data_IF_120266686466
#
_entry.id   IF_120266686466
#
_cell.length_a   1.000
_cell.length_b   1.000
_cell.length_c   1.000
_cell.angle_alpha   90.00
_cell.angle_beta   90.00
_cell.angle_gamma   90.00
#
_symmetry.space_group_name_H-M   'P 1'
#
loop_
_entity.id
_entity.type
_entity.pdbx_description
1 polymer ?
#
# COMPACT_ATOMS: atom_id res chain seq x y z
N UNK A 1 63.10 80.61 -12.29
CA UNK A 1 62.93 79.99 -11.28
C UNK A 1 60.97 79.79 -10.80
N UNK A 2 60.20 78.80 -11.00
CA UNK A 2 59.07 78.21 -10.36
C UNK A 2 58.56 79.47 -9.59
N UNK A 3 57.39 79.52 -10.11
CA UNK A 3 55.74 77.70 -10.19
C UNK A 3 54.82 77.90 -10.82
N UNK A 4 54.10 77.16 -11.25
CA UNK A 4 52.83 76.94 -11.68
C UNK A 4 51.66 76.46 -10.83
N UNK A 5 50.44 76.92 -10.45
CA UNK A 5 49.58 76.57 -9.39
C UNK A 5 49.29 75.51 -10.11
N UNK A 6 49.10 74.17 -9.69
CA UNK A 6 48.65 72.84 -10.41
C UNK A 6 46.91 72.73 -9.20
N UNK A 7 45.85 73.40 -10.31
CA UNK A 7 44.82 73.23 -9.35
C UNK A 7 44.23 71.56 -9.68
N UNK A 8 44.66 70.80 -8.82
CA UNK A 8 44.16 69.31 -8.29
C UNK A 8 42.67 69.12 -8.81
N UNK A 9 42.27 68.09 -9.38
CA UNK A 9 41.05 67.47 -9.78
C UNK A 9 40.63 66.61 -8.47
N UNK A 10 39.69 67.19 -7.83
CA UNK A 10 38.88 66.25 -6.79
C UNK A 10 38.36 64.93 -7.92
N UNK A 11 38.63 64.09 -8.56
CA UNK A 11 37.85 63.29 -9.00
C UNK A 11 38.20 61.57 -8.50
N UNK A 12 37.76 60.93 -6.95
CA UNK A 12 37.58 60.14 -6.41
C UNK A 12 37.72 60.55 -5.28
N UNK A 13 36.42 60.42 -4.73
CA UNK A 13 35.89 59.43 -3.86
C UNK A 13 34.14 58.47 -3.96
N UNK A 14 34.11 58.85 -5.08
CA UNK A 14 32.20 58.09 -5.55
C UNK A 14 32.67 56.86 -5.63
N UNK A 15 33.43 56.22 -6.10
CA UNK A 15 33.14 54.89 -6.71
C UNK A 15 33.37 53.50 -5.76
N UNK A 16 33.89 53.31 -4.40
CA UNK A 16 33.97 52.43 -3.61
C UNK A 16 32.52 52.49 -2.63
N UNK A 17 31.74 53.40 -2.62
CA UNK A 17 30.39 53.40 -1.56
C UNK A 17 29.13 52.95 -2.61
N UNK A 18 29.17 53.12 -3.99
CA UNK A 18 28.84 52.55 -4.77
C UNK A 18 28.55 51.52 -5.03
N UNK A 19 29.65 50.62 -4.49
CA UNK A 19 29.74 49.30 -5.10
C UNK A 19 29.53 48.02 -4.33
N UNK A 20 28.07 48.34 -2.75
CA UNK A 20 27.50 47.78 -2.42
C UNK A 20 26.32 48.00 -2.34
N UNK A 21 26.11 47.63 -3.40
CA UNK A 21 24.57 47.24 -3.41
C UNK A 21 24.42 46.12 -4.92
N UNK A 22 24.61 44.81 -5.08
CA UNK A 22 24.00 44.06 -4.17
C UNK A 22 24.38 42.40 -4.66
N UNK A 23 25.00 41.84 -3.78
CA UNK A 23 25.17 40.29 -4.42
C UNK A 23 24.60 39.64 -5.26
N UNK A 24 22.94 39.96 -4.45
CA UNK A 24 21.50 39.33 -5.14
C UNK A 24 20.99 39.93 -6.74
N UNK A 25 21.69 41.05 -6.70
CA UNK A 25 21.50 41.74 -8.29
C UNK A 25 22.10 40.99 -9.22
N UNK A 26 23.58 40.86 -8.81
CA UNK A 26 24.45 40.09 -9.82
C UNK A 26 24.42 38.55 -9.77
N UNK A 27 23.95 38.03 -8.84
CA UNK A 27 23.29 36.62 -8.91
C UNK A 27 22.12 36.66 -9.91
N UNK A 28 20.82 37.23 -9.55
CA UNK A 28 20.01 37.39 -10.61
C UNK A 28 20.28 37.88 -11.61
N UNK A 29 21.31 38.97 -12.34
CA UNK A 29 21.94 39.39 -13.88
C UNK A 29 22.42 37.89 -14.46
N UNK A 30 23.16 37.40 -13.99
CA UNK A 30 24.01 35.96 -13.60
C UNK A 30 23.03 35.10 -14.64
N UNK A 31 22.06 34.98 -13.19
CA UNK A 31 21.42 34.02 -13.95
C UNK A 31 20.36 33.87 -14.85
N UNK A 32 19.78 35.37 -15.13
CA UNK A 32 19.24 35.66 -16.37
C UNK A 32 20.29 35.72 -17.80
N UNK A 33 21.34 35.60 -17.56
CA UNK A 33 22.63 35.79 -18.49
C UNK A 33 22.94 34.18 -18.47
N UNK A 34 22.37 33.35 -17.99
CA UNK A 34 22.55 31.16 -18.17
C UNK A 34 24.13 30.62 -17.68
N UNK A 35 25.35 32.05 -17.29
CA UNK A 35 26.13 32.02 -16.53
C UNK A 35 25.64 31.44 -14.78
N UNK A 36 25.37 30.33 -14.87
CA UNK A 36 24.72 29.44 -13.67
C UNK A 36 25.81 29.49 -12.14
N UNK A 37 27.18 28.71 -12.44
CA UNK A 37 28.11 29.12 -11.78
C UNK A 37 28.29 30.39 -11.01
N UNK A 38 28.81 31.71 -12.03
CA UNK A 38 28.70 33.05 -11.24
C UNK A 38 27.34 33.18 -10.84
N UNK A 39 26.44 33.05 -11.04
CA UNK A 39 25.16 33.02 -10.24
C UNK A 39 24.88 32.82 -9.15
N UNK A 40 25.63 31.44 -8.67
CA UNK A 40 25.94 30.93 -7.82
C UNK A 40 26.58 30.83 -6.81
N UNK A 41 28.46 31.55 -7.49
CA UNK A 41 29.31 31.85 -6.65
C UNK A 41 29.01 33.39 -5.73
N UNK A 42 27.79 34.63 -6.71
CA UNK A 42 27.51 35.66 -6.08
C UNK A 42 25.99 35.58 -5.07
N UNK A 43 25.45 34.61 -5.37
CA UNK A 43 24.15 34.26 -4.57
C UNK A 43 24.73 33.29 -3.11
N UNK A 44 25.32 32.01 -2.71
CA UNK A 44 26.33 31.99 -1.69
C UNK A 44 26.70 33.41 -0.67
N UNK A 45 27.39 34.38 -1.38
CA UNK A 45 28.02 35.29 -1.19
C UNK A 45 26.87 36.42 -0.32
N UNK A 46 26.15 36.50 -1.08
CA UNK A 46 24.58 36.85 -0.70
C UNK A 46 23.84 36.50 0.52
N UNK A 47 24.05 35.37 0.58
CA UNK A 47 23.07 34.40 2.25
C UNK A 47 24.05 34.66 3.33
N UNK A 48 25.65 35.19 3.13
CA UNK A 48 26.11 35.18 4.36
C UNK A 48 26.07 36.99 4.82
N UNK A 49 25.93 37.16 4.07
CA UNK A 49 26.24 38.94 4.03
C UNK A 49 25.20 39.75 4.92
N UNK A 50 25.57 40.49 5.64
CA UNK A 50 24.77 41.06 6.62
C UNK A 50 23.62 42.32 6.23
N UNK A 51 23.85 42.28 5.17
CA UNK A 51 22.29 43.25 4.42
C UNK A 51 21.54 42.54 3.36
N UNK A 52 22.10 41.17 3.52
CA UNK A 52 21.48 40.73 2.48
C UNK A 52 20.59 39.44 3.01
N UNK A 53 21.42 38.78 3.79
CA UNK A 53 21.18 37.39 4.42
C UNK A 53 19.43 37.36 4.96
N UNK A 54 18.94 38.19 5.28
CA UNK A 54 17.57 38.46 6.26
C UNK A 54 16.68 39.08 4.68
N UNK A 55 17.11 39.41 3.29
CA UNK A 55 16.13 39.46 2.28
C UNK A 55 15.33 38.17 1.94
N UNK A 56 14.13 38.05 1.57
CA UNK A 56 14.17 37.07 1.09
C UNK A 56 14.10 37.20 -0.59
N UNK A 57 14.08 38.24 -1.49
CA UNK A 57 14.86 38.20 -2.65
C UNK A 57 16.28 37.11 -2.69
N UNK A 58 17.34 37.05 -1.60
CA UNK A 58 18.38 36.31 -1.79
C UNK A 58 18.08 34.86 -1.55
N UNK A 59 17.29 34.33 -0.55
CA UNK A 59 16.91 32.93 -0.63
C UNK A 59 16.21 32.28 -1.54
N UNK A 60 15.59 33.18 -2.32
CA UNK A 60 14.01 33.26 -3.25
C UNK A 60 15.22 32.57 -4.28
N UNK A 61 15.91 33.66 -5.25
CA UNK A 61 17.15 33.54 -6.24
C UNK A 61 18.27 32.42 -5.76
N UNK A 62 18.27 32.32 -4.33
CA UNK A 62 19.04 30.96 -3.98
C UNK A 62 18.72 29.53 -4.49
N UNK A 63 17.44 29.46 -4.36
CA UNK A 63 16.92 28.19 -4.22
C UNK A 63 16.42 28.08 -6.55
N UNK A 64 16.02 28.98 -6.81
CA UNK A 64 15.99 28.99 -8.35
C UNK A 64 17.10 28.48 -8.82
N UNK A 65 18.34 29.25 -8.22
CA UNK A 65 19.70 28.81 -9.26
C UNK A 65 19.93 27.39 -9.20
N UNK A 66 20.05 26.79 -7.92
CA UNK A 66 20.11 25.23 -7.53
C UNK A 66 19.00 24.40 -8.62
N UNK A 67 17.87 24.95 -8.40
CA UNK A 67 16.74 24.22 -9.33
C UNK A 67 17.36 24.27 -10.64
N UNK A 68 17.46 25.20 -11.43
CA UNK A 68 17.88 25.64 -12.67
C UNK A 68 19.26 25.07 -13.21
N UNK A 69 19.90 24.55 -11.96
CA UNK A 69 21.24 23.58 -12.50
C UNK A 69 21.09 21.96 -12.60
N UNK A 70 19.82 21.75 -11.75
CA UNK A 70 19.50 20.28 -12.11
C UNK A 70 19.05 19.93 -12.92
N UNK A 71 19.99 18.60 -13.55
CA UNK A 71 19.25 18.50 -15.09
C UNK A 71 19.96 19.16 -15.73
N UNK A 72 20.97 20.42 -15.45
CA UNK A 72 21.19 21.15 -16.51
C UNK A 72 23.08 20.27 -17.29
N UNK A 73 22.92 20.31 -18.10
CA UNK A 73 24.01 19.52 -19.36
C UNK A 73 25.88 20.08 -19.10
N UNK A 74 25.99 21.63 -18.49
CA UNK A 74 26.42 21.92 -18.13
C UNK A 74 27.31 21.83 -16.72
N UNK A 75 25.93 22.34 -15.60
CA UNK A 75 26.11 22.70 -14.87
C UNK A 75 25.94 21.77 -13.26
N UNK A 76 24.92 20.75 -13.94
CA UNK A 76 24.19 19.54 -13.57
C UNK A 76 25.35 19.04 -12.12
N UNK A 77 26.96 19.10 -13.04
CA UNK A 77 27.77 18.30 -12.34
C UNK A 77 27.86 19.21 -10.92
N UNK A 78 27.85 20.42 -10.92
CA UNK A 78 28.13 21.26 -10.03
C UNK A 78 26.95 20.92 -8.64
N UNK A 79 25.92 20.03 -8.96
CA UNK A 79 24.96 19.36 -8.09
C UNK A 79 25.04 18.16 -7.79
N UNK A 80 24.67 17.84 -6.36
CA UNK A 80 24.98 16.73 -5.52
C UNK A 80 23.39 16.38 -5.06
N UNK A 81 23.33 15.13 -4.23
CA UNK A 81 21.93 14.44 -3.81
C UNK A 81 21.51 15.05 -2.93
N UNK A 82 22.07 16.54 -1.98
CA UNK A 82 21.80 17.01 -1.27
C UNK A 82 20.78 18.37 -1.84
N UNK A 83 21.71 18.87 -3.14
CA UNK A 83 21.38 19.92 -3.88
C UNK A 83 19.34 20.25 -3.44
N UNK A 84 18.61 19.04 -3.65
CA UNK A 84 17.03 19.46 -3.54
C UNK A 84 16.69 19.90 -2.19
N UNK A 85 17.42 19.23 -1.14
CA UNK A 85 17.76 19.81 0.57
C UNK A 85 17.53 21.48 0.34
N UNK A 86 18.69 21.77 -0.25
CA UNK A 86 19.42 22.85 -0.29
C UNK A 86 18.22 24.12 -0.66
N UNK A 87 17.56 23.69 -2.02
CA UNK A 87 16.51 24.16 -3.08
C UNK A 87 15.30 24.36 -1.60
N UNK A 88 14.35 23.83 -1.07
CA UNK A 88 13.78 23.68 -0.23
C UNK A 88 14.23 24.46 1.15
N UNK A 89 15.25 24.43 1.61
CA UNK A 89 15.60 25.21 2.64
C UNK A 89 15.85 26.69 2.62
N UNK A 90 16.08 26.75 1.42
CA UNK A 90 16.05 28.35 0.44
C UNK A 90 14.73 29.00 0.08
N UNK A 91 13.74 27.87 -0.66
CA UNK A 91 12.53 28.76 -0.39
C UNK A 91 11.62 28.29 0.75
N UNK A 92 11.95 27.13 1.65
CA UNK A 92 11.40 27.75 3.24
C UNK A 92 11.70 29.36 3.90
N UNK A 93 13.21 29.36 4.01
CA UNK A 93 13.66 31.01 4.16
C UNK A 93 13.43 31.77 3.24
N UNK A 94 12.84 31.94 1.93
CA UNK A 94 12.00 33.28 1.42
C UNK A 94 10.73 33.08 1.82
N UNK A 95 9.87 32.09 2.47
CA UNK A 95 8.09 32.12 2.90
C UNK A 95 8.43 32.85 4.43
N UNK A 96 9.65 32.50 5.18
CA UNK A 96 9.71 32.90 6.06
C UNK A 96 9.81 34.18 6.46
N UNK A 97 10.63 34.90 5.66
CA UNK A 97 11.37 36.42 5.44
C UNK A 97 10.15 37.44 4.67
N UNK A 98 9.57 36.97 4.04
CA UNK A 98 8.84 37.82 2.62
C UNK A 98 7.11 36.96 3.19
N UNK A 99 6.80 36.53 3.99
CA UNK A 99 5.25 36.26 4.53
C UNK A 99 4.81 35.11 3.20
N UNK A 100 3.67 34.64 3.81
CA UNK A 100 3.46 33.31 2.39
C UNK A 100 2.56 34.58 1.54
N UNK A 101 2.25 35.93 1.81
CA UNK A 101 1.98 36.95 0.42
C UNK A 101 2.59 37.52 -0.20
N UNK A 102 4.01 37.52 0.19
CA UNK A 102 5.51 38.46 -0.52
C UNK A 102 5.29 37.73 -1.85
N UNK A 103 5.63 38.81 -2.63
CA UNK A 103 6.47 38.77 -3.93
C UNK A 103 6.95 37.52 -4.40
N UNK A 104 7.63 36.95 -3.34
CA UNK A 104 8.79 35.82 -4.33
C UNK A 104 7.98 35.00 -3.48
N UNK A 105 7.34 34.87 -1.75
CA UNK A 105 6.76 33.33 -1.51
C UNK A 105 5.41 32.84 -2.34
N UNK A 106 5.10 33.83 -2.87
CA UNK A 106 3.55 33.28 -3.43
C UNK A 106 4.10 32.43 -5.15
N UNK A 107 5.88 32.31 -5.35
CA UNK A 107 5.94 31.75 -6.18
C UNK A 107 6.45 30.35 -5.85
N UNK A 108 6.85 30.53 -4.35
CA UNK A 108 7.61 29.10 -3.93
C UNK A 108 6.71 28.10 -4.47
N UNK A 109 5.36 27.88 -4.21
CA UNK A 109 4.72 26.01 -4.60
C UNK A 109 4.60 25.58 -5.74
N UNK A 110 4.84 26.54 -6.86
CA UNK A 110 4.70 26.14 -8.05
C UNK A 110 6.08 25.55 -8.28
N UNK A 111 7.05 26.38 -7.57
CA UNK A 111 8.44 25.76 -7.59
C UNK A 111 9.11 24.08 -6.97
N UNK A 112 8.31 24.43 -5.45
CA UNK A 112 8.41 23.04 -4.93
C UNK A 112 7.90 22.07 -5.95
N UNK A 113 6.44 22.59 -6.57
CA UNK A 113 5.94 21.12 -7.17
C UNK A 113 6.56 20.70 -8.13
N UNK A 114 7.42 21.90 -9.02
CA UNK A 114 8.38 21.02 -9.97
C UNK A 114 9.48 20.68 -9.66
N UNK A 115 9.65 20.81 -8.70
CA UNK A 115 10.93 19.90 -7.53
C UNK A 115 10.85 18.65 -7.43
N UNK A 116 9.25 18.73 -6.84
CA UNK A 116 8.64 17.14 -6.64
C UNK A 116 8.69 16.20 -8.01
N UNK A 117 8.36 16.75 -8.82
CA UNK A 117 8.13 16.37 -10.21
C UNK A 117 9.52 15.43 -10.09
N UNK A 118 10.80 16.55 -10.35
CA UNK A 118 12.09 15.83 -10.59
C UNK A 118 12.39 15.02 -10.15
N UNK A 119 12.35 15.10 -8.52
CA UNK A 119 12.90 14.11 -8.06
C UNK A 119 11.81 12.59 -7.74
N UNK A 120 10.49 12.85 -8.04
CA UNK A 120 9.77 11.76 -8.16
C UNK A 120 10.17 10.92 -9.34
N UNK A 121 10.35 11.79 -10.62
CA UNK A 121 10.61 11.00 -11.75
C UNK A 121 12.33 10.70 -11.43
N UNK A 122 13.05 10.37 -11.06
CA UNK A 122 14.24 10.25 -10.46
C UNK A 122 14.18 8.97 -10.15
N UNK A 123 13.05 8.77 -8.62
CA UNK A 123 12.19 7.64 -8.02
C UNK A 123 11.99 7.05 -8.94
N UNK A 124 11.11 7.07 -9.71
CA UNK A 124 10.62 6.52 -11.01
C UNK A 124 11.65 5.41 -11.56
N UNK A 125 12.57 6.13 -11.70
CA UNK A 125 13.65 5.43 -12.92
C UNK A 125 14.62 4.71 -12.50
N UNK A 126 14.92 4.90 -10.76
CA UNK A 126 16.04 3.70 -9.87
C UNK A 126 14.82 2.38 -9.62
N UNK A 127 12.92 3.12 -9.74
CA UNK A 127 12.32 1.60 -9.15
C UNK A 127 12.32 1.01 -10.91
N UNK A 128 12.36 1.37 -12.10
CA UNK A 128 12.00 0.71 -12.74
C UNK A 128 13.20 -0.07 -13.56
N UNK A 129 14.59 0.30 -13.17
CA UNK A 129 15.95 -0.30 -12.93
C UNK A 129 16.26 -0.96 -11.78
N UNK A 130 14.86 -1.38 -10.49
CA UNK A 130 15.18 -1.91 -9.54
C UNK A 130 16.56 -1.76 -8.39
N UNK A 131 16.87 -0.44 -8.52
CA UNK A 131 18.03 -0.22 -8.03
C UNK A 131 16.97 0.56 -6.57
N UNK A 132 16.24 -0.24 -5.79
CA UNK A 132 15.50 0.11 -4.92
C UNK A 132 15.75 1.06 -3.70
N UNK A 133 17.57 0.88 -3.35
CA UNK A 133 17.49 2.06 -2.60
C UNK A 133 17.93 3.19 -2.69
N UNK A 134 18.05 3.85 -3.92
CA UNK A 134 18.09 4.97 -4.44
C UNK A 134 17.25 5.53 -4.45
N UNK A 135 16.18 4.29 -5.09
CA UNK A 135 14.62 4.51 -5.02
C UNK A 135 13.98 5.55 -3.86
N UNK A 136 14.14 4.43 -2.71
CA UNK A 136 13.60 4.87 -1.40
C UNK A 136 13.57 5.80 -1.17
N UNK A 137 15.54 6.17 -1.26
CA UNK A 137 15.63 8.05 -1.23
C UNK A 137 15.17 8.65 -1.73
N UNK A 138 14.77 8.47 -3.04
CA UNK A 138 14.44 9.62 -3.63
C UNK A 138 13.07 9.89 -3.45
N UNK A 139 12.08 9.06 -3.17
CA UNK A 139 10.58 8.89 -2.59
C UNK A 139 10.20 9.51 -1.27
N UNK A 140 11.54 9.05 -0.32
CA UNK A 140 11.40 9.82 1.03
C UNK A 140 12.07 11.41 0.98
N UNK A 141 12.48 12.00 -0.09
CA UNK A 141 13.08 13.58 -0.66
C UNK A 141 11.75 13.82 -1.42
N UNK A 142 11.16 12.88 -2.57
CA UNK A 142 9.95 13.83 -2.44
C UNK A 142 9.09 13.87 -1.42
N UNK A 143 8.64 12.93 -0.57
CA UNK A 143 8.07 13.11 0.53
C UNK A 143 8.30 14.65 1.42
N UNK A 144 9.60 14.78 1.65
CA UNK A 144 9.77 15.74 2.23
C UNK A 144 9.49 17.28 1.30
N UNK A 145 9.86 17.13 0.19
CA UNK A 145 9.58 18.06 -0.65
C UNK A 145 7.44 18.68 -0.59
N UNK A 146 7.07 17.56 -0.88
CA UNK A 146 5.49 17.69 -0.77
C UNK A 146 5.16 16.55 0.52
N UNK A 147 4.85 16.95 1.38
CA UNK A 147 4.27 16.14 2.44
C UNK A 147 3.24 15.94 2.98
N UNK A 148 2.40 16.46 1.95
CA UNK A 148 0.83 15.60 1.89
C UNK A 148 0.49 14.98 0.58
N UNK A 149 1.35 14.54 -0.17
CA UNK A 149 1.65 13.61 -0.87
C UNK A 149 1.57 12.46 -0.72
N UNK A 150 0.81 11.45 -0.94
CA UNK A 150 0.88 9.92 -0.75
C UNK A 150 2.01 8.90 -1.58
N UNK A 151 1.42 9.49 -2.41
CA UNK A 151 2.55 8.86 -3.69
C UNK A 151 3.21 8.27 -3.52
N UNK A 152 4.84 9.19 -3.07
CA UNK A 152 5.68 9.17 -2.63
C UNK A 152 5.73 8.14 -1.42
N UNK A 153 5.14 8.43 -0.43
CA UNK A 153 5.29 7.35 0.59
C UNK A 153 4.60 5.78 0.31
N UNK A 154 4.16 5.29 -0.69
CA UNK A 154 3.69 4.01 -1.11
C UNK A 154 4.84 3.73 -1.93
N UNK A 155 4.80 4.05 -2.98
CA UNK A 155 5.98 3.73 -3.84
C UNK A 155 7.28 3.61 -2.98
N UNK A 156 7.47 4.66 -1.90
CA UNK A 156 8.89 4.02 -0.89
C UNK A 156 8.31 2.75 -0.22
N UNK A 157 7.19 2.29 0.22
CA UNK A 157 6.63 0.67 0.77
C UNK A 157 6.53 -0.46 0.18
N UNK A 158 6.48 0.24 -1.55
CA UNK A 158 6.52 -1.29 -2.17
C UNK A 158 8.00 -0.83 -2.58
N UNK A 159 8.81 0.01 -3.16
CA UNK A 159 10.09 -0.46 -3.21
C UNK A 159 11.11 -1.15 -2.00
N UNK A 160 10.83 -0.32 -0.89
CA UNK A 160 11.60 -1.03 0.82
C UNK A 160 10.94 -2.54 0.68
N UNK A 161 9.55 -2.78 0.15
CA UNK A 161 9.39 -4.63 0.40
C UNK A 161 9.82 -4.84 -0.80
N UNK A 162 10.19 -4.45 -1.88
CA UNK A 162 11.42 -5.17 -3.17
C UNK A 162 12.32 -5.35 -2.56
N UNK A 163 13.24 -4.47 -2.17
CA UNK A 163 14.52 -4.77 -1.03
C UNK A 163 14.73 -5.62 -0.22
N UNK A 164 13.44 -6.33 0.31
CA UNK A 164 13.13 -7.12 1.60
C UNK A 164 13.45 -6.36 2.96
N UNK A 165 13.49 -4.99 2.59
CA UNK A 165 13.59 -4.28 4.29
C UNK A 165 12.20 -3.84 4.78
N UNK A 166 11.80 -4.96 5.25
CA UNK A 166 10.18 -5.28 5.97
C UNK A 166 9.79 -3.85 6.88
N UNK A 167 11.10 -4.38 7.48
CA UNK A 167 10.62 -2.93 8.88
C UNK A 167 10.23 -1.01 8.24
N UNK A 168 11.30 -1.03 7.03
CA UNK A 168 10.95 0.26 6.49
C UNK A 168 9.61 0.61 6.01
N UNK A 169 9.21 -0.74 5.34
CA UNK A 169 8.28 -1.04 4.64
C UNK A 169 7.11 -0.84 5.11
N UNK A 170 6.94 -1.26 6.74
CA UNK A 170 5.74 -1.16 7.68
C UNK A 170 6.18 0.11 8.35
N UNK A 171 6.68 0.76 8.53
CA UNK A 171 6.78 2.10 8.64
C UNK A 171 6.30 3.48 7.91
N UNK A 172 6.27 2.57 6.26
CA UNK A 172 5.99 3.82 5.17
C UNK A 172 4.56 3.06 5.12
N UNK A 173 3.96 2.04 5.83
CA UNK A 173 2.60 1.75 5.52
C UNK A 173 1.89 2.30 7.02
N UNK A 174 2.88 2.58 8.43
CA UNK A 174 2.39 3.10 9.58
C UNK A 174 2.25 5.11 8.87
N UNK A 175 3.05 5.47 8.10
CA UNK A 175 2.90 6.93 7.89
C UNK A 175 1.56 6.84 6.57
N UNK A 176 1.60 6.30 6.11
CA UNK A 176 0.40 6.70 4.97
C UNK A 176 -0.95 6.12 6.02
N UNK A 177 -1.10 5.34 6.82
CA UNK A 177 -2.50 5.14 7.95
C UNK A 177 -2.36 6.58 8.32
N UNK A 178 -1.17 7.74 9.04
CA UNK A 178 -1.11 8.24 9.91
C UNK A 178 -2.03 9.78 8.95
N UNK A 179 -1.27 9.58 8.07
CA UNK A 179 -1.81 10.69 6.68
C UNK A 179 -3.08 10.42 6.15
N UNK A 180 -3.90 9.66 6.83
CA UNK A 180 -5.34 9.07 6.16
C UNK A 180 -5.88 8.35 4.68
N UNK A 181 -4.25 7.71 4.33
CA UNK A 181 -4.63 7.25 3.24
C UNK A 181 -4.55 5.57 3.61
N UNK A 182 -6.08 5.27 4.45
CA UNK A 182 -6.47 4.15 4.57
C UNK A 182 -7.41 3.43 3.68
N UNK A 183 -6.62 2.61 3.47
CA UNK A 183 -7.18 1.71 1.85
C UNK A 183 -7.00 0.11 2.75
N UNK A 184 -7.57 -0.35 1.93
CA UNK A 184 -7.98 -1.86 2.25
C UNK A 184 -6.02 -2.70 1.85
N UNK A 185 -6.22 -1.97 1.32
CA UNK A 185 -5.07 -2.62 0.56
C UNK A 185 -3.61 -2.01 1.32
N UNK A 186 -3.89 -1.16 2.14
CA UNK A 186 -2.47 -0.37 2.68
C UNK A 186 -2.25 -1.70 4.13
N UNK A 187 -3.86 -1.51 4.62
CA UNK A 187 -4.19 -2.69 5.55
C UNK A 187 -3.24 -4.09 5.36
N UNK A 188 -4.31 -4.46 4.23
CA UNK A 188 -3.47 -6.09 3.61
C UNK A 188 -2.05 -6.29 3.82
N UNK A 189 -1.46 -5.07 3.05
CA UNK A 189 0.25 -4.94 3.00
C UNK A 189 0.62 -5.24 4.13
N UNK A 190 0.41 -4.24 5.12
CA UNK A 190 1.43 -4.24 6.54
C UNK A 190 0.92 -5.17 7.19
N UNK A 191 -0.06 -6.24 7.09
CA UNK A 191 -0.93 -7.57 7.95
C UNK A 191 0.38 -8.05 7.70
N UNK A 192 0.34 -8.52 6.14
CA UNK A 192 1.05 -9.63 5.74
C UNK A 192 2.35 -9.50 5.49
N UNK A 193 2.61 -8.53 5.84
CA UNK A 193 4.62 -7.91 5.99
C UNK A 193 4.94 -8.30 7.56
N UNK A 194 3.63 -7.80 8.64
CA UNK A 194 3.73 -8.24 9.91
C UNK A 194 4.13 -9.51 10.44
N UNK A 195 2.94 -10.14 9.47
CA UNK A 195 3.50 -11.88 9.51
C UNK A 195 4.65 -12.31 9.00
N UNK A 196 5.46 -12.28 7.90
CA UNK A 196 5.81 -12.39 7.03
C UNK A 196 7.64 -12.04 8.24
N UNK A 197 7.69 -11.08 8.67
CA UNK A 197 8.54 -10.72 9.89
C UNK A 197 8.02 -11.57 11.11
N UNK A 198 7.20 -12.03 11.71
CA UNK A 198 6.94 -12.78 12.83
C UNK A 198 6.57 -11.46 13.90
N UNK A 199 6.59 -10.36 13.34
CA UNK A 199 5.60 -9.46 14.70
C UNK A 199 4.58 -10.15 15.26
N UNK A 200 4.78 -9.36 16.52
CA UNK A 200 3.59 -10.26 17.89
C UNK A 200 2.13 -10.35 17.06
N UNK A 201 1.80 -11.10 18.09
CA UNK A 201 0.18 -11.19 17.77
C UNK A 201 -1.04 -10.34 18.09
N UNK A 202 -0.40 -9.00 18.93
CA UNK A 202 -0.85 -7.80 19.62
C UNK A 202 -0.40 -6.77 18.13
N UNK A 203 0.73 -6.65 17.83
CA UNK A 203 0.81 -5.74 16.76
C UNK A 203 -0.07 -6.42 15.54
N UNK A 204 -0.53 -7.33 15.06
CA UNK A 204 -1.05 -7.67 14.05
C UNK A 204 -2.65 -7.44 14.49
N UNK A 205 -3.08 -7.91 15.56
CA UNK A 205 -4.53 -8.06 15.99
C UNK A 205 -4.69 -6.27 16.07
N UNK A 206 -4.00 -5.43 16.74
CA UNK A 206 -3.96 -4.20 16.45
C UNK A 206 -4.39 -3.40 14.80
N UNK A 207 -3.83 -4.01 14.23
CA UNK A 207 -3.22 -3.77 12.65
C UNK A 207 -4.84 -4.18 12.31
N UNK A 208 -5.48 -5.19 12.21
CA UNK A 208 -6.72 -5.92 12.01
C UNK A 208 -7.86 -4.86 12.32
N UNK A 209 -7.50 -4.61 14.21
CA UNK A 209 -8.93 -4.11 14.57
C UNK A 209 -9.02 -2.59 13.88
N UNK A 210 -7.68 -1.97 13.68
CA UNK A 210 -7.68 -0.61 13.10
C UNK A 210 -8.32 -0.56 11.46
N UNK A 211 -8.13 -2.10 11.15
CA UNK A 211 -8.18 -2.09 9.68
C UNK A 211 -9.98 -2.55 9.32
N UNK A 212 -10.27 -3.41 10.19
CA UNK A 212 -11.80 -3.30 10.16
C UNK A 212 -12.58 -2.16 10.74
N UNK A 213 -12.21 -1.43 11.67
CA UNK A 213 -12.97 -0.26 12.10
C UNK A 213 -12.98 0.31 10.76
N UNK A 214 -12.33 0.63 9.95
CA UNK A 214 -12.30 1.50 8.15
C UNK A 214 -12.83 0.71 7.47
N UNK A 215 -12.67 -0.82 7.41
CA UNK A 215 -13.15 -1.59 6.33
C UNK A 215 -13.99 -3.04 6.33
N UNK A 216 -15.19 -2.15 7.39
CA UNK A 216 -16.25 -3.58 7.93
C UNK A 216 -16.83 -4.37 7.66
N UNK A 217 -16.20 -4.48 6.30
CA UNK A 217 -16.55 -5.53 5.28
C UNK A 217 -15.68 -6.56 4.42
N UNK A 218 -14.37 -5.97 4.85
CA UNK A 218 -13.06 -6.95 4.73
C UNK A 218 -12.68 -8.77 5.34
N UNK A 219 -13.38 -9.36 4.15
CA UNK A 219 -13.50 -10.60 4.21
C UNK A 219 -12.16 -11.20 4.57
N UNK A 220 -10.91 -10.61 3.83
CA UNK A 220 -9.75 -10.89 4.23
C UNK A 220 -9.13 -10.70 5.64
N UNK A 221 -9.58 -9.50 6.31
CA UNK A 221 -9.28 -8.57 7.36
C UNK A 221 -10.01 -10.23 8.44
N UNK A 222 -11.26 -9.96 7.99
CA UNK A 222 -12.25 -11.03 9.14
C UNK A 222 -11.28 -12.32 9.49
N UNK A 223 -11.60 -13.49 7.98
CA UNK A 223 -10.08 -14.38 7.91
C UNK A 223 -9.04 -14.13 9.02
N UNK A 224 -8.14 -13.41 8.47
CA UNK A 224 -6.75 -13.07 9.51
C UNK A 224 -7.02 -13.35 11.02
N UNK A 225 -8.10 -12.55 11.31
CA UNK A 225 -8.41 -12.06 12.27
C UNK A 225 -8.70 -13.54 13.21
N UNK A 226 -9.85 -14.18 12.81
CA UNK A 226 -10.37 -15.34 13.27
C UNK A 226 -8.99 -16.29 13.43
N UNK A 227 -8.42 -16.24 12.57
CA UNK A 227 -6.54 -17.39 12.18
C UNK A 227 -5.91 -17.31 13.82
N UNK A 228 -5.75 -15.72 14.14
CA UNK A 228 -5.49 -15.32 15.03
C UNK A 228 -5.96 -15.63 16.77
N UNK A 229 -7.14 -15.23 16.58
CA UNK A 229 -8.26 -16.13 17.68
C UNK A 229 -8.21 -17.78 17.93
N UNK A 230 -8.35 -18.03 16.82
CA UNK A 230 -7.93 -19.90 17.07
C UNK A 230 -6.44 -20.35 17.72
N UNK A 231 -5.30 -19.60 17.00
CA UNK A 231 -4.09 -19.53 17.36
C UNK A 231 -3.93 -19.84 18.96
N UNK A 232 -4.89 -18.98 19.75
CA UNK A 232 -4.59 -18.63 20.71
C UNK A 232 -6.07 -18.74 22.09
N UNK A 233 -6.81 -20.03 21.41
CA UNK A 233 -7.58 -20.70 22.22
C UNK A 233 -8.81 -20.10 22.64
N UNK A 234 -9.02 -18.54 21.45
CA UNK A 234 -10.33 -17.57 21.88
C UNK A 234 -10.74 -17.67 20.60
N UNK A 235 -11.15 -19.06 20.44
CA UNK A 235 -12.52 -19.09 19.51
C UNK A 235 -14.27 -18.66 19.91
N UNK A 236 -14.69 -18.23 21.42
CA UNK A 236 -15.83 -17.83 21.47
C UNK A 236 -15.87 -16.87 21.54
N UNK A 237 -14.92 -15.75 21.43
CA UNK A 237 -14.54 -14.62 21.25
C UNK A 237 -14.71 -14.04 19.76
N UNK A 238 -14.15 -14.85 18.98
CA UNK A 238 -14.56 -14.70 17.59
C UNK A 238 -15.76 -15.30 16.96
N UNK A 239 -16.33 -15.91 17.48
CA UNK A 239 -17.67 -16.00 17.52
C UNK A 239 -19.25 -14.85 17.77
N UNK A 240 -18.70 -14.73 19.04
CA UNK A 240 -19.18 -12.93 19.16
C UNK A 240 -19.00 -12.03 18.58
N UNK A 241 -17.75 -11.74 17.97
CA UNK A 241 -17.48 -11.04 16.89
C UNK A 241 -18.05 -10.61 15.53
N UNK A 242 -18.51 -12.09 15.20
CA UNK A 242 -19.08 -12.35 14.21
C UNK A 242 -20.38 -12.34 14.11
N UNK A 243 -21.12 -12.72 14.96
CA UNK A 243 -22.55 -12.49 15.36
C UNK A 243 -23.17 -10.90 15.51
N UNK A 244 -22.04 -10.48 15.80
CA UNK A 244 -22.30 -8.52 16.36
C UNK A 244 -22.24 -8.04 14.59
N UNK A 245 -21.27 -8.99 13.82
CA UNK A 245 -20.99 -7.84 12.48
C UNK A 245 -21.88 -8.52 11.85
N UNK A 246 -22.77 -9.94 12.09
CA UNK A 246 -24.12 -10.46 11.49
C UNK A 246 -24.92 -9.65 11.54
N UNK A 247 -25.33 -9.19 12.95
CA UNK A 247 -26.59 -8.53 13.67
C UNK A 247 -26.51 -6.46 12.85
N UNK A 248 -25.52 -5.89 12.73
CA UNK A 248 -25.06 -5.14 12.20
C UNK A 248 -25.13 -5.28 10.32
N UNK A 249 -24.77 -6.25 9.55
CA UNK A 249 -25.04 -6.26 8.70
C UNK A 249 -25.77 -7.23 8.07
N UNK A 250 -26.97 -8.00 8.19
CA UNK A 250 -27.82 -9.64 8.03
C UNK A 250 -27.62 -9.87 6.91
N UNK A 251 -27.15 -9.07 5.88
CA UNK A 251 -27.22 -9.25 4.12
C UNK A 251 -25.34 -9.26 3.70
N UNK A 252 -24.77 -9.67 4.96
CA UNK A 252 -23.24 -9.76 4.16
C UNK A 252 -23.26 -11.50 4.23
N UNK A 253 -23.28 -11.98 3.04
CA UNK A 253 -22.94 -13.34 3.14
C UNK A 253 -22.11 -14.10 3.06
N UNK A 254 -20.71 -12.90 3.27
CA UNK A 254 -19.42 -13.00 3.36
C UNK A 254 -19.03 -13.23 5.33
N UNK A 255 -20.11 -12.43 5.70
CA UNK A 255 -19.87 -12.82 7.18
C UNK A 255 -20.70 -13.65 7.96
N UNK A 256 -21.41 -14.34 7.27
CA UNK A 256 -22.21 -15.83 7.12
C UNK A 256 -20.77 -17.11 6.97
N UNK A 257 -20.82 -17.04 5.90
CA UNK A 257 -19.67 -17.83 4.49
C UNK A 257 -18.41 -17.77 6.03
N UNK A 258 -17.93 -16.49 6.63
CA UNK A 258 -16.90 -16.86 7.67
C UNK A 258 -17.10 -17.33 9.09
N UNK A 259 -18.37 -16.86 9.51
CA UNK A 259 -18.90 -17.80 10.50
C UNK A 259 -18.97 -19.10 10.59
N UNK A 260 -19.35 -20.08 9.43
CA UNK A 260 -19.93 -21.27 9.11
C UNK A 260 -18.55 -21.77 8.98
N UNK A 261 -17.33 -21.48 8.29
CA UNK A 261 -15.88 -22.44 9.14
C UNK A 261 -15.09 -21.75 9.86
N UNK A 262 -16.06 -20.99 11.09
CA UNK A 262 -15.23 -21.24 12.06
C UNK A 262 -16.17 -22.67 12.82
N UNK A 263 -17.43 -22.31 12.67
CA UNK A 263 -18.07 -23.27 13.03
C UNK A 263 -17.67 -24.88 12.65
N UNK A 264 -16.90 -25.07 11.42
CA UNK A 264 -16.57 -26.02 10.72
C UNK A 264 -15.23 -26.77 11.76
N UNK A 265 -14.12 -25.63 11.97
CA UNK A 265 -13.35 -25.46 13.17
C UNK A 265 -13.27 -26.20 14.30
N UNK A 266 -14.40 -25.73 14.85
CA UNK A 266 -15.13 -26.05 16.38
C UNK A 266 -15.67 -27.65 16.41
N UNK A 267 -16.12 -27.88 14.91
CA UNK A 267 -16.49 -29.54 14.66
C UNK A 267 -18.30 -29.24 14.95
N UNK A 268 -18.85 -28.25 14.46
CA UNK A 268 -20.08 -27.96 14.59
C UNK A 268 -20.58 -28.16 13.18
N UNK A 269 -20.76 -29.04 12.56
CA UNK A 269 -20.92 -29.22 11.29
C UNK A 269 -22.48 -28.45 10.93
N UNK A 270 -23.45 -29.05 11.34
CA UNK A 270 -25.01 -28.95 11.62
C UNK A 270 -24.87 -27.35 11.59
N UNK A 271 -24.13 -26.71 12.89
CA UNK A 271 -24.23 -25.24 12.34
C UNK A 271 -23.65 -24.48 11.36
N UNK A 272 -22.61 -25.12 10.92
CA UNK A 272 -21.83 -24.08 10.30
C UNK A 272 -22.92 -24.44 8.61
N UNK A 273 -23.54 -25.92 8.45
CA UNK A 273 -24.29 -25.94 7.62
C UNK A 273 -25.61 -24.88 7.80
N UNK A 274 -26.28 -24.72 8.92
CA UNK A 274 -27.52 -23.63 8.25
C UNK A 274 -26.86 -22.22 8.52
N UNK A 275 -25.55 -21.91 9.38
CA UNK A 275 -25.38 -20.33 8.33
C UNK A 275 -24.95 -20.39 6.98
N UNK A 276 -24.58 -21.13 6.58
CA UNK A 276 -23.82 -21.30 5.27
C UNK A 276 -25.12 -21.25 3.95
N UNK A 277 -26.03 -22.27 4.62
CA UNK A 277 -27.83 -21.50 4.17
C UNK A 277 -28.12 -20.29 4.14
N UNK A 278 -27.88 -19.66 5.70
CA UNK A 278 -28.31 -18.37 5.60
C UNK A 278 -27.30 -17.15 4.68
N UNK A 279 -26.44 -17.67 4.36
CA UNK A 279 -25.20 -16.58 3.69
C UNK A 279 -25.76 -16.75 2.38
N UNK A 280 -26.52 -18.08 1.38
CA UNK A 280 -27.28 -18.34 -0.16
C UNK A 280 -28.62 -17.35 0.59
N UNK A 281 -28.87 -17.56 1.62
CA UNK A 281 -30.42 -16.80 1.48
C UNK A 281 -29.84 -14.81 1.80
N UNK A 282 -28.91 -15.19 1.85
CA UNK A 282 -28.72 -13.18 1.89
C UNK A 282 -28.21 -12.66 0.42
N UNK A 283 -27.55 -13.54 0.06
CA UNK A 283 -26.94 -13.45 -1.35
C UNK A 283 -26.56 -14.69 -2.48
N UNK A 284 -27.96 -14.56 -3.18
CA UNK A 284 -28.19 -16.22 -3.82
C UNK A 284 -27.10 -16.18 -5.11
N UNK A 285 -26.38 -15.45 -5.02
CA UNK A 285 -24.99 -15.42 -6.19
C UNK A 285 -23.79 -15.80 -5.03
N UNK A 286 -23.71 -15.54 -3.90
CA UNK A 286 -22.46 -16.01 -3.08
C UNK A 286 -21.75 -17.34 -3.66
N UNK A 287 -20.80 -17.19 -4.73
CA UNK A 287 -19.97 -18.37 -4.92
C UNK A 287 -19.63 -19.25 -3.69
N UNK A 288 -18.67 -18.34 -2.31
CA UNK A 288 -18.55 -19.26 -1.48
C UNK A 288 -18.95 -19.61 -0.30
N UNK A 289 -20.07 -19.37 -0.15
CA UNK A 289 -21.59 -20.24 0.31
C UNK A 289 -21.83 -21.60 -0.47
N UNK A 290 -22.10 -21.44 -1.94
CA UNK A 290 -22.54 -22.63 -2.43
C UNK A 290 -21.05 -23.33 -2.42
N UNK A 291 -20.31 -22.98 -2.44
CA UNK A 291 -19.03 -23.90 -2.44
C UNK A 291 -18.90 -24.78 -1.08
N UNK A 292 -18.44 -24.00 -0.34
CA UNK A 292 -18.60 -24.13 1.12
C UNK A 292 -19.37 -25.13 1.94
N UNK A 293 -20.75 -24.92 1.42
CA UNK A 293 -21.45 -25.89 1.56
C UNK A 293 -21.78 -27.42 0.47
N UNK A 294 -21.64 -27.29 -0.33
CA UNK A 294 -21.10 -28.39 -1.02
C UNK A 294 -19.80 -29.45 -0.39
N UNK A 295 -18.86 -28.58 -0.36
CA UNK A 295 -17.35 -28.93 0.53
C UNK A 295 -18.15 -29.89 1.62
N UNK A 296 -18.65 -29.16 2.61
CA UNK A 296 -19.70 -29.31 3.77
C UNK A 296 -20.01 -30.89 3.68
N UNK A 297 -21.26 -30.94 3.04
CA UNK A 297 -21.95 -32.14 2.53
C UNK A 297 -20.96 -33.29 1.98
N UNK A 298 -20.29 -33.02 0.80
CA UNK A 298 -19.30 -34.00 0.38
C UNK A 298 -18.38 -34.65 1.42
N UNK A 299 -17.82 -33.57 2.08
CA UNK A 299 -16.70 -34.27 3.42
C UNK A 299 -17.75 -35.21 4.65
N UNK A 300 -18.54 -34.79 4.41
CA UNK A 300 -20.14 -36.01 5.51
C UNK A 300 -19.95 -36.83 4.90
N UNK A 301 -20.40 -37.06 3.43
CA UNK A 301 -19.93 -38.56 2.93
C UNK A 301 -19.30 -39.06 2.51
N UNK A 302 -17.92 -38.53 2.49
CA UNK A 302 -16.72 -39.06 2.64
C UNK A 302 -16.00 -39.32 4.16
N UNK A 303 -16.71 -39.17 5.12
CA UNK A 303 -16.23 -39.28 6.23
C UNK A 303 -16.46 -40.73 7.00
N UNK A 304 -18.29 -40.53 6.05
CA UNK A 304 -19.54 -42.17 6.58
C UNK A 304 -18.48 -43.06 5.72
N UNK A 305 -18.06 -43.08 4.56
CA UNK A 305 -17.70 -44.35 4.05
C UNK A 305 -16.47 -44.42 4.56
N UNK A 306 -15.55 -43.15 4.83
CA UNK A 306 -14.04 -44.08 5.32
C UNK A 306 -14.26 -44.89 6.37
N UNK A 307 -15.19 -44.19 7.47
CA UNK A 307 -15.71 -45.18 8.77
C UNK A 307 -15.67 -46.53 7.81
N UNK A 308 -17.10 -47.06 7.09
CA UNK A 308 -17.31 -48.03 6.39
C UNK A 308 -16.03 -49.11 6.02
N UNK A 309 -15.40 -48.36 5.14
CA UNK A 309 -13.90 -48.63 4.60
C UNK A 309 -13.12 -49.26 5.51
N UNK A 310 -12.84 -48.89 6.90
CA UNK A 310 -12.20 -49.41 7.94
C UNK A 310 -12.80 -50.43 8.92
N UNK A 311 -13.88 -50.95 8.45
CA UNK A 311 -14.67 -52.00 9.25
C UNK A 311 -14.05 -52.91 8.58
N UNK A 312 -13.79 -54.53 10.10
CA UNK A 312 -13.72 -55.65 9.59
C UNK A 312 -14.80 -56.49 8.34
N UNK A 313 -14.08 -57.55 8.33
CA UNK A 313 -15.52 -58.07 6.88
C UNK A 313 -16.97 -58.50 7.84
N UNK A 314 -16.81 -59.05 8.84
CA UNK A 314 -17.81 -59.62 9.71
C UNK A 314 -18.72 -58.02 10.28
N UNK A 315 -17.75 -57.30 10.38
CA UNK A 315 -18.99 -55.61 10.77
C UNK A 315 -19.89 -55.07 9.63
N UNK A 316 -18.65 -55.10 8.23
CA UNK A 316 -19.21 -54.79 7.16
C UNK A 316 -20.38 -55.06 6.41
N UNK A 317 -20.50 -56.63 6.53
CA UNK A 317 -21.36 -56.91 5.76
C UNK A 317 -23.10 -56.87 6.63
N UNK A 318 -22.70 -56.52 8.34
CA UNK A 318 -23.75 -56.11 8.59
C UNK A 318 -24.21 -54.45 8.80
N UNK A 319 -23.43 -53.41 8.86
CA UNK A 319 -23.56 -52.69 8.75
C UNK A 319 -22.96 -51.05 7.37
N UNK A 320 -21.90 -52.11 6.88
CA UNK A 320 -21.63 -51.32 5.55
C UNK A 320 -21.88 -50.42 4.41
N UNK A 321 -22.96 -51.15 4.34
CA UNK A 321 -24.08 -50.96 3.00
C UNK A 321 -24.54 -50.50 3.38
N UNK A 322 -25.38 -49.81 4.75
CA UNK A 322 -26.41 -48.91 5.21
C UNK A 322 -25.72 -47.63 5.12
N UNK A 323 -24.49 -47.37 6.23
CA UNK A 323 -23.39 -46.50 5.79
C UNK A 323 -23.21 -45.89 4.19
N UNK A 324 -22.95 -46.77 3.65
CA UNK A 324 -22.57 -46.54 2.03
C UNK A 324 -24.08 -45.92 1.48
N UNK A 325 -24.88 -46.07 1.46
CA UNK A 325 -26.48 -45.65 1.30
C UNK A 325 -26.25 -44.15 2.02
N UNK A 326 -26.14 -43.77 3.16
CA UNK A 326 -25.85 -42.97 3.97
C UNK A 326 -24.96 -42.21 3.26
N UNK A 327 -24.21 -42.39 2.62
CA UNK A 327 -23.10 -41.48 2.17
C UNK A 327 -23.46 -41.18 1.16
N UNK A 328 -24.00 -42.22 0.56
CA UNK A 328 -24.52 -41.60 -0.70
C UNK A 328 -25.87 -40.33 -0.91
N UNK A 329 -26.55 -40.34 0.42
CA UNK A 329 -27.15 -39.20 0.53
C UNK A 329 -26.49 -37.70 0.11
N UNK A 330 -25.26 -37.89 1.51
CA UNK A 330 -24.27 -36.59 1.20
C UNK A 330 -23.81 -36.09 -0.07
N UNK A 331 -23.18 -37.12 -0.72
CA UNK A 331 -23.15 -36.53 -2.02
C UNK A 331 -24.44 -36.33 -3.34
N UNK A 332 -25.59 -36.76 -3.44
CA UNK A 332 -26.60 -36.55 -3.83
C UNK A 332 -26.95 -34.93 -2.99
N UNK A 333 -26.72 -34.35 -1.82
CA UNK A 333 -26.71 -33.44 -1.21
C UNK A 333 -25.95 -31.96 -1.40
N UNK A 334 -24.29 -32.41 -1.76
CA UNK A 334 -23.71 -31.64 -2.25
C UNK A 334 -23.43 -31.46 -3.36
N UNK A 335 -24.13 -32.37 -4.40
CA UNK A 335 -24.32 -31.50 -5.77
C UNK A 335 -25.15 -30.18 -6.42
N UNK A 336 -26.14 -30.09 -5.81
CA UNK A 336 -26.53 -29.03 -6.45
C UNK A 336 -26.58 -27.33 -6.23
N UNK A 337 -25.83 -27.72 -4.58
CA UNK A 337 -24.39 -26.67 -4.36
C UNK A 337 -23.35 -26.50 -5.34
N UNK A 338 -22.53 -27.53 -5.54
CA UNK A 338 -21.38 -27.47 -6.51
C UNK A 338 -21.80 -27.11 -7.71
N UNK A 339 -23.12 -27.47 -8.58
CA UNK A 339 -23.46 -27.16 -9.78
C UNK A 339 -23.74 -25.53 -9.90
N UNK A 340 -24.33 -25.02 -8.34
CA UNK A 340 -24.61 -23.55 -8.57
C UNK A 340 -23.44 -22.59 -8.31
N UNK A 341 -22.40 -23.22 -7.46
CA UNK A 341 -20.96 -22.81 -7.61
C UNK A 341 -19.72 -22.33 -8.89
N UNK A 342 -20.25 -23.66 -9.30
CA UNK A 342 -20.10 -23.98 -10.88
C UNK A 342 -20.25 -22.94 -11.71
N UNK A 343 -21.55 -22.56 -11.64
CA UNK A 343 -22.73 -21.88 -12.85
C UNK A 343 -22.31 -20.78 -12.34
N UNK A 344 -21.49 -19.94 -11.29
CA UNK A 344 -21.46 -18.43 -10.47
C UNK A 344 -20.43 -18.40 -11.20
N UNK A 345 -19.16 -19.39 -11.17
CA UNK A 345 -17.88 -19.37 -11.43
C UNK A 345 -17.27 -20.23 -12.22
N UNK A 346 -17.75 -20.30 -13.41
CA UNK A 346 -17.34 -21.48 -14.63
C UNK A 346 -16.09 -22.22 -14.98
N UNK A 347 -14.89 -21.07 -14.47
CA UNK A 347 -13.52 -20.97 -14.47
C UNK A 347 -12.54 -21.57 -13.39
N UNK A 348 -13.70 -21.46 -12.26
CA UNK A 348 -13.27 -22.41 -11.08
C UNK A 348 -12.72 -23.69 -10.73
N UNK A 349 -11.02 -24.17 -10.97
CA UNK A 349 -11.06 -25.10 -10.76
C UNK A 349 -11.24 -26.53 -9.74
N UNK A 350 -11.05 -25.75 -8.43
CA UNK A 350 -11.17 -26.34 -7.58
C UNK A 350 -12.96 -27.16 -7.42
N UNK A 351 -13.66 -25.88 -7.64
CA UNK A 351 -14.85 -26.49 -7.78
C UNK A 351 -15.29 -27.80 -9.01
N UNK A 352 -14.67 -27.16 -10.01
CA UNK A 352 -15.11 -28.47 -10.94
C UNK A 352 -14.21 -30.00 -10.84
N UNK A 353 -13.31 -29.87 -9.87
CA UNK A 353 -13.01 -30.96 -9.53
C UNK A 353 -13.65 -31.46 -8.60
N UNK A 354 -13.95 -30.39 -7.53
CA UNK A 354 -15.03 -30.95 -6.56
C UNK A 354 -16.62 -31.76 -7.28
N UNK A 355 -16.71 -31.47 -8.75
CA UNK A 355 -17.90 -31.85 -9.47
C UNK A 355 -17.56 -32.82 -9.49
N UNK A 356 -16.40 -32.90 -10.21
CA UNK A 356 -15.95 -34.45 -11.13
C UNK A 356 -16.08 -35.33 -10.19
N UNK A 357 -15.60 -35.08 -8.81
CA UNK A 357 -15.64 -36.32 -7.58
C UNK A 357 -17.10 -36.95 -7.13
N UNK A 358 -18.17 -35.72 -7.11
CA UNK A 358 -19.25 -36.22 -6.57
C UNK A 358 -20.02 -37.09 -7.82
N UNK A 359 -20.08 -36.39 -9.13
CA UNK A 359 -20.21 -37.33 -10.01
C UNK A 359 -19.80 -38.75 -10.55
N UNK A 360 -18.75 -39.13 -10.11
CA UNK A 360 -18.13 -40.50 -9.29
C UNK A 360 -18.69 -41.31 -8.84
N UNK A 361 -18.63 -40.28 -7.85
CA UNK A 361 -19.74 -41.09 -6.33
C UNK A 361 -20.47 -41.45 -6.80
N UNK A 362 -21.34 -40.98 -7.40
CA UNK A 362 -22.72 -40.58 -7.55
C UNK A 362 -23.25 -41.45 -8.91
N UNK A 363 -21.97 -42.29 -9.58
CA UNK A 363 -21.90 -43.07 -10.87
C UNK A 363 -22.79 -42.18 -12.31
N UNK A 364 -22.51 -40.89 -12.28
CA UNK A 364 -22.32 -39.79 -12.98
C UNK A 364 -21.42 -39.90 -13.83
N UNK A 365 -20.96 -40.69 -14.74
CA UNK A 365 -19.80 -40.95 -15.58
C UNK A 365 -19.27 -39.80 -16.33
N UNK A 366 -20.70 -40.26 -17.15
CA UNK A 366 -20.69 -38.75 -18.73
C UNK A 366 -20.30 -37.97 -18.26
N UNK A 367 -20.73 -36.97 -16.76
CA UNK A 367 -20.96 -35.58 -16.61
C UNK A 367 -19.40 -35.48 -16.17
N UNK A 368 -18.70 -36.84 -15.13
CA UNK A 368 -17.87 -36.16 -14.81
C UNK A 368 -16.45 -36.44 -16.36
N UNK A 369 -16.55 -37.16 -17.31
CA UNK A 369 -15.28 -37.18 -18.43
C UNK A 369 -15.99 -35.93 -18.75
N UNK A 370 -17.26 -35.15 -19.47
CA UNK A 370 -17.18 -34.13 -19.81
C UNK A 370 -16.55 -32.79 -19.29
N UNK A 371 -16.32 -32.80 -17.54
CA UNK A 371 -16.12 -32.03 -16.91
C UNK A 371 -14.84 -31.88 -16.86
N UNK A 372 -13.81 -33.08 -16.52
CA UNK A 372 -12.49 -33.35 -16.25
C UNK A 372 -11.87 -33.00 -18.15
N UNK A 373 -12.77 -33.13 -19.24
CA UNK A 373 -12.27 -32.40 -20.59
C UNK A 373 -11.52 -31.05 -20.62
N UNK A 374 -12.61 -30.45 -19.59
CA UNK A 374 -12.47 -28.62 -19.79
C UNK A 374 -11.27 -28.55 -18.85
N UNK A 375 -10.78 -29.49 -17.49
CA UNK A 375 -9.53 -28.99 -16.58
C UNK A 375 -8.51 -29.34 -17.31
N UNK A 376 -8.23 -30.16 -18.59
CA UNK A 376 -7.07 -30.71 -19.21
C UNK A 376 -6.82 -29.16 -20.90
#
# INVERSE_FOLDING_TARGET
MKKVLLTALVAGTISVASAQNSAVNSAVLNHKNGTLDKALADIEKATEHKKTKDKAKTWFYRGVIYQDMIGNPIYGKLTDENTPIVILESFDKTVELDGQNGEFAKQVPERKQMLYGQVLNQAVEFHNSQDWGNAIKKYELAHKISPEDTTAVLYAAYAATADNKYDQAIGFYDDLLKMGHKTEDVYKAKIQLQQATEASDDAVMATLADGLKEHPNSVYMMQEELKYYLKNDRADEAMAKLDKAIEADPKNASLYAVKGNLLERKKDLDGAREVYKKAIEADPTNFDAYYNLGVLEYNRGAEINNKAAKMDYATYQKKGKALESEAKKYYQSSLPYFEKAHQIQPEDKATMQNLINVYTRLGRKADAEKLSAKLN
#
